data_IF_546575912354
#
_entry.id   IF_546575912354
#
_cell.length_a   1.000
_cell.length_b   1.000
_cell.length_c   1.000
_cell.angle_alpha   90.00
_cell.angle_beta   90.00
_cell.angle_gamma   90.00
#
_symmetry.space_group_name_H-M   'P 1'
#
loop_
_entity.id
_entity.type
_entity.pdbx_description
1 polymer ?
#
# COMPACT_ATOMS: atom_id res chain seq x y z
N UNK A 1 17.97 54.40 41.44
CA UNK A 1 17.69 53.82 40.34
C UNK A 1 17.70 52.74 40.33
N UNK A 2 16.60 51.86 40.10
CA UNK A 2 16.67 50.51 39.85
C UNK A 2 16.54 49.98 38.38
N UNK A 3 17.44 49.68 38.11
CA UNK A 3 17.30 48.68 36.77
C UNK A 3 17.08 47.51 36.67
N UNK A 4 15.56 47.41 36.09
CA UNK A 4 15.03 45.81 36.17
C UNK A 4 15.42 45.21 35.14
N UNK A 5 16.72 44.10 35.33
CA UNK A 5 16.88 43.61 33.95
C UNK A 5 15.69 42.34 33.82
N UNK A 6 15.35 42.41 32.87
CA UNK A 6 14.13 41.47 32.20
C UNK A 6 15.12 40.74 32.04
N UNK A 7 14.98 39.34 31.89
CA UNK A 7 15.71 38.05 30.89
C UNK A 7 14.46 37.29 30.44
N UNK A 8 14.49 37.78 29.15
CA UNK A 8 13.74 37.08 28.07
C UNK A 8 14.24 35.78 27.98
N UNK A 9 13.54 34.64 28.33
CA UNK A 9 13.62 33.08 28.55
C UNK A 9 13.32 32.85 26.90
N UNK A 10 14.06 32.96 25.60
CA UNK A 10 13.06 32.11 24.61
C UNK A 10 13.63 31.04 24.74
N UNK A 11 12.12 30.18 25.22
CA UNK A 11 11.56 29.12 24.99
C UNK A 11 11.80 28.63 23.25
N UNK A 12 13.01 27.34 22.97
CA UNK A 12 13.23 27.32 21.86
C UNK A 12 12.13 25.85 21.83
N UNK A 13 11.08 25.91 21.04
CA UNK A 13 9.99 24.79 21.43
C UNK A 13 10.76 24.03 19.09
N UNK A 14 11.86 23.65 19.31
CA UNK A 14 12.13 22.51 18.46
C UNK A 14 11.04 21.42 18.18
N UNK A 15 10.23 21.82 17.46
CA UNK A 15 8.85 21.14 16.95
C UNK A 15 9.69 19.89 15.80
N UNK A 16 9.91 18.75 16.03
CA UNK A 16 10.44 17.78 15.77
C UNK A 16 9.02 17.67 14.86
N UNK A 17 9.46 17.83 13.54
CA UNK A 17 8.76 17.35 12.60
C UNK A 17 8.50 15.87 12.26
N UNK A 18 8.40 15.10 12.91
CA UNK A 18 8.65 13.38 12.66
C UNK A 18 7.81 13.49 11.27
N UNK A 19 8.60 12.66 10.01
CA UNK A 19 8.48 12.65 9.27
C UNK A 19 6.99 11.43 9.07
N UNK A 20 5.99 11.48 8.96
CA UNK A 20 5.13 10.57 9.09
C UNK A 20 5.68 9.22 7.80
N UNK A 21 6.51 8.60 7.93
CA UNK A 21 6.95 7.74 7.12
C UNK A 21 5.72 6.66 7.28
N UNK A 22 5.41 5.39 6.36
CA UNK A 22 4.38 4.57 6.78
C UNK A 22 5.37 3.48 7.48
N UNK A 23 5.17 3.42 8.67
CA UNK A 23 5.63 2.08 8.94
C UNK A 23 5.99 0.91 8.22
N UNK A 24 6.83 0.61 8.22
CA UNK A 24 7.11 -0.84 7.77
C UNK A 24 6.11 -1.77 8.25
N UNK A 25 5.09 -2.81 7.22
CA UNK A 25 4.04 -3.59 7.45
C UNK A 25 4.73 -4.62 8.79
N UNK A 26 4.20 -5.00 9.63
CA UNK A 26 4.38 -5.94 10.75
C UNK A 26 4.28 -7.35 9.90
N UNK A 27 4.86 -8.45 10.53
CA UNK A 27 4.49 -9.64 10.06
C UNK A 27 3.13 -10.23 10.11
N UNK A 28 2.02 -9.87 11.25
CA UNK A 28 0.37 -9.56 11.23
C UNK A 28 -0.22 -9.54 9.98
N UNK A 29 0.43 -8.01 9.90
CA UNK A 29 -0.31 -7.60 8.93
C UNK A 29 0.20 -8.09 7.53
N UNK A 30 1.50 -8.87 7.20
CA UNK A 30 1.66 -9.17 5.54
C UNK A 30 0.89 -10.71 5.98
N UNK A 31 1.02 -11.33 6.96
CA UNK A 31 0.09 -12.35 7.25
C UNK A 31 -1.04 -12.67 6.30
N UNK A 32 -1.72 -11.62 7.49
CA UNK A 32 -3.30 -11.45 6.86
C UNK A 32 -3.32 -10.78 5.88
N UNK A 33 -2.80 -10.20 4.86
CA UNK A 33 -2.65 -10.24 2.98
C UNK A 33 -2.98 -11.21 2.62
N UNK A 34 -1.53 -12.49 3.12
CA UNK A 34 -1.57 -13.51 2.34
C UNK A 34 -2.59 -14.55 2.60
N UNK A 35 -3.15 -14.85 3.55
CA UNK A 35 -4.53 -15.42 4.04
C UNK A 35 -5.62 -15.05 3.98
N UNK A 36 -5.97 -13.78 3.99
CA UNK A 36 -7.36 -12.80 3.36
C UNK A 36 -7.94 -13.52 4.65
N UNK A 37 -7.43 -13.10 5.90
CA UNK A 37 -7.76 -13.14 7.04
C UNK A 37 -7.46 -12.18 8.35
N UNK A 38 -8.24 -11.88 9.19
CA UNK A 38 -7.53 -11.25 10.48
C UNK A 38 -6.84 -11.83 11.03
N UNK A 39 -5.23 -11.49 11.41
CA UNK A 39 -4.29 -12.42 12.19
C UNK A 39 -3.91 -11.37 13.66
N UNK A 40 -4.22 -12.08 14.50
CA UNK A 40 -3.68 -10.89 15.83
C UNK A 40 -4.62 -9.81 15.85
N UNK A 41 -3.58 -8.73 16.18
CA UNK A 41 -4.20 -6.81 15.82
C UNK A 41 -4.21 -6.65 14.73
N UNK A 42 -4.25 -7.17 13.47
CA UNK A 42 -4.19 -6.85 12.25
C UNK A 42 -5.67 -7.12 11.51
N UNK A 43 -6.43 -6.30 11.22
CA UNK A 43 -7.87 -6.37 11.16
C UNK A 43 -8.39 -6.50 9.50
N UNK A 44 -8.39 -7.46 8.71
CA UNK A 44 -8.79 -8.00 7.40
C UNK A 44 -10.36 -6.86 7.51
N UNK A 45 -10.03 -6.91 5.76
CA UNK A 45 -11.82 -6.98 5.14
C UNK A 45 -11.23 -6.58 3.83
N UNK A 46 -12.31 -7.35 3.14
CA UNK A 46 -11.81 -7.62 1.51
C UNK A 46 -12.75 -6.09 1.13
N UNK A 47 -12.57 -5.83 0.02
CA UNK A 47 -12.60 -5.03 -1.49
C UNK A 47 -13.29 -5.70 -1.92
N UNK A 48 -14.79 -4.98 -2.08
CA UNK A 48 -15.36 -5.56 -3.49
C UNK A 48 -14.77 -4.99 -4.35
N UNK A 49 -14.85 -6.26 -5.35
CA UNK A 49 -14.42 -5.88 -6.70
C UNK A 49 -15.90 -6.08 -7.65
N UNK A 50 -17.00 -6.59 -7.55
CA UNK A 50 -18.12 -6.72 -8.38
C UNK A 50 -19.01 -5.53 -9.01
N UNK A 51 -18.37 -4.18 -8.55
CA UNK A 51 -18.27 -2.92 -8.87
C UNK A 51 -17.04 -2.09 -9.44
N UNK A 52 -16.62 -2.58 -10.31
CA UNK A 52 -15.56 -2.25 -11.32
C UNK A 52 -15.68 -1.22 -12.25
N UNK A 53 -15.18 -0.10 -11.99
CA UNK A 53 -14.71 1.60 -12.79
C UNK A 53 -13.51 0.79 -13.59
N UNK A 54 -13.49 1.31 -14.77
CA UNK A 54 -12.41 1.82 -15.84
C UNK A 54 -12.19 3.56 -16.45
N UNK A 55 -11.25 3.63 -16.35
CA UNK A 55 -10.54 4.75 -17.16
C UNK A 55 -9.80 5.00 -18.34
N UNK A 56 -9.96 5.10 -19.08
CA UNK A 56 -9.02 4.52 -20.15
C UNK A 56 -8.19 5.83 -20.87
N UNK A 57 -8.30 7.14 -20.25
CA UNK A 57 -7.56 8.04 -19.74
C UNK A 57 -7.16 8.51 -18.21
N UNK A 58 -6.65 7.80 -17.17
CA UNK A 58 -6.62 8.49 -16.25
C UNK A 58 -5.38 8.70 -16.12
N UNK A 59 -5.45 10.06 -15.58
CA UNK A 59 -4.24 11.16 -15.26
C UNK A 59 -3.13 10.59 -16.15
N UNK A 60 -3.13 11.15 -17.20
CA UNK A 60 -1.53 11.22 -18.37
C UNK A 60 -1.58 10.14 -18.89
N UNK A 61 -2.68 9.54 -19.33
CA UNK A 61 -3.14 8.57 -20.33
C UNK A 61 -2.84 6.89 -19.40
N UNK A 62 -2.73 6.82 -18.41
CA UNK A 62 -3.03 5.63 -17.69
C UNK A 62 -4.00 4.45 -18.12
N UNK A 63 -4.36 3.75 -18.21
CA UNK A 63 -5.62 2.81 -18.15
C UNK A 63 -5.82 2.27 -16.73
N UNK A 64 -7.22 2.87 -16.37
CA UNK A 64 -7.12 2.46 -15.10
C UNK A 64 -7.82 1.27 -14.88
N UNK A 65 -7.96 0.38 -13.95
CA UNK A 65 -9.05 -0.44 -13.08
C UNK A 65 -9.24 -0.08 -11.37
N UNK A 66 -10.31 0.31 -11.34
CA UNK A 66 -10.98 0.76 -10.10
C UNK A 66 -11.60 0.57 -9.34
N UNK A 67 -11.79 0.68 -8.19
CA UNK A 67 -12.54 -0.36 -7.02
C UNK A 67 -12.52 0.64 -6.01
N UNK A 68 -13.79 0.09 -5.02
CA UNK A 68 -13.68 1.24 -3.91
C UNK A 68 -13.71 0.97 -2.51
N UNK A 69 -12.94 1.31 -1.83
CA UNK A 69 -12.66 1.45 -0.52
C UNK A 69 -12.65 2.24 0.38
N UNK A 70 -13.60 2.16 1.67
CA UNK A 70 -13.90 3.26 2.52
C UNK A 70 -14.00 4.73 1.74
N UNK A 71 -15.32 4.60 0.59
CA UNK A 71 -15.42 5.75 -0.15
C UNK A 71 -14.12 6.48 -1.07
N UNK A 72 -13.34 5.54 -1.48
CA UNK A 72 -12.63 6.28 -1.61
C UNK A 72 -11.95 5.23 -3.34
N UNK A 73 -11.11 5.97 -4.34
CA UNK A 73 -10.90 4.92 -5.88
C UNK A 73 -9.28 4.12 -5.17
N UNK A 74 -9.41 3.06 -4.89
CA UNK A 74 -8.03 2.40 -5.42
C UNK A 74 -8.15 1.78 -6.52
N UNK A 75 -6.62 0.89 -7.28
CA UNK A 75 -7.16 -0.01 -8.13
C UNK A 75 -5.70 -0.02 -8.56
N UNK A 76 -5.05 0.25 -9.95
CA UNK A 76 -4.01 -0.74 -10.79
C UNK A 76 -4.42 0.19 -11.55
N UNK A 77 -3.49 0.95 -12.36
CA UNK A 77 -3.26 1.67 -13.33
C UNK A 77 -1.71 1.02 -14.05
N UNK A 78 -2.33 1.02 -15.57
CA UNK A 78 -1.24 0.17 -16.55
C UNK A 78 -0.58 1.55 -17.52
N UNK A 79 0.53 1.32 -18.14
CA UNK A 79 1.10 2.52 -19.28
C UNK A 79 2.26 2.12 -19.74
N UNK A 80 2.56 1.63 -20.53
CA UNK A 80 3.69 1.05 -21.40
C UNK A 80 4.99 0.51 -20.39
N UNK A 81 4.42 -0.64 -19.65
CA UNK A 81 5.00 -0.71 -18.63
C UNK A 81 5.53 -0.23 -17.14
N UNK A 82 4.70 0.42 -17.12
CA UNK A 82 4.73 1.97 -15.96
C UNK A 82 3.15 1.61 -15.00
N UNK A 83 3.63 0.83 -14.71
CA UNK A 83 2.30 0.15 -14.07
C UNK A 83 2.36 0.88 -12.47
N UNK A 84 1.37 0.98 -11.56
CA UNK A 84 1.01 1.12 -10.23
C UNK A 84 0.01 0.98 -10.47
N UNK A 85 0.00 1.14 -8.72
CA UNK A 85 -1.15 1.06 -7.31
C UNK A 85 -1.83 2.54 -7.34
N UNK A 86 -3.25 2.71 -7.21
CA UNK A 86 -3.72 4.00 -7.52
C UNK A 86 -4.52 3.93 -5.81
N UNK A 87 -4.22 5.03 -5.61
CA UNK A 87 -4.81 5.55 -4.07
C UNK A 87 -5.47 7.00 -4.61
N UNK A 88 -6.83 6.92 -4.23
CA UNK A 88 -7.76 8.55 -4.76
C UNK A 88 -7.15 8.38 -6.19
N UNK A 89 -6.69 9.78 -6.14
CA UNK A 89 -5.50 9.84 -7.92
C UNK A 89 -4.21 9.94 -7.81
N UNK A 90 -4.14 9.29 -6.79
CA UNK A 90 -2.60 9.28 -6.81
C UNK A 90 -1.87 7.84 -7.78
N UNK A 91 -1.15 7.56 -8.59
CA UNK A 91 -0.77 6.42 -9.18
C UNK A 91 0.87 6.31 -8.32
N UNK A 92 1.25 5.19 -7.84
CA UNK A 92 2.20 4.95 -7.05
C UNK A 92 2.52 3.69 -8.06
N UNK A 93 3.74 4.04 -8.79
CA UNK A 93 4.74 3.53 -9.56
C UNK A 93 5.12 2.17 -8.43
N UNK A 94 4.77 0.50 -9.52
CA UNK A 94 4.90 -0.46 -8.93
C UNK A 94 6.64 -0.90 -8.06
N UNK A 95 7.59 0.00 -9.27
CA UNK A 95 9.35 0.21 -9.79
C UNK A 95 9.39 1.24 -7.92
N UNK A 96 9.12 1.69 -7.51
CA UNK A 96 8.90 2.19 -5.95
C UNK A 96 8.56 1.70 -4.88
N UNK A 97 8.31 -0.04 -5.29
CA UNK A 97 8.25 -0.90 -4.00
C UNK A 97 9.48 -0.92 -3.47
N UNK A 98 8.84 -0.57 -1.59
CA UNK A 98 10.05 -1.43 -0.47
C UNK A 98 9.96 -2.50 -0.50
N UNK A 99 11.27 -3.77 -0.80
CA UNK A 99 10.95 -4.81 -0.50
C UNK A 99 10.76 -5.36 0.68
N UNK A 100 9.74 -6.10 0.64
CA UNK A 100 9.53 -6.78 2.13
C UNK A 100 10.84 -7.31 2.71
N UNK A 101 11.53 -8.51 2.24
CA UNK A 101 12.20 -9.15 2.46
C UNK A 101 13.82 -8.77 1.75
N UNK A 102 15.16 -9.42 1.85
CA UNK A 102 16.00 -9.71 1.70
C UNK A 102 16.42 -11.39 1.10
N UNK A 103 17.13 -11.34 0.02
CA UNK A 103 16.90 -10.80 -1.53
C UNK A 103 15.56 -9.98 -2.07
N UNK A 104 15.56 -9.02 -1.99
CA UNK A 104 14.14 -8.52 -2.99
C UNK A 104 13.73 -9.34 -4.44
N UNK A 105 12.65 -9.84 -4.38
CA UNK A 105 12.05 -10.02 -5.72
C UNK A 105 11.91 -8.89 -6.25
N UNK A 106 11.87 -8.93 -7.80
CA UNK A 106 11.86 -8.12 -8.91
C UNK A 106 9.96 -7.04 -8.12
N UNK A 107 9.71 -6.30 -8.32
CA UNK A 107 8.09 -5.84 -8.37
C UNK A 107 7.86 -6.42 -9.70
N UNK A 108 6.66 -7.08 -9.52
CA UNK A 108 5.80 -7.82 -10.77
C UNK A 108 4.59 -6.93 -11.01
N UNK A 109 4.32 -7.09 -12.11
CA UNK A 109 3.12 -7.00 -13.02
C UNK A 109 2.04 -8.23 -12.89
N UNK A 110 0.61 -7.55 -12.77
CA UNK A 110 -0.50 -8.47 -12.64
C UNK A 110 -2.02 -7.87 -12.82
N UNK A 111 -2.49 -9.38 -13.43
CA UNK A 111 -4.24 -8.97 -13.66
C UNK A 111 -4.96 -8.47 -12.64
N UNK A 112 -5.67 -6.90 -12.17
CA UNK A 112 -5.78 -6.77 -11.41
C UNK A 112 -7.06 -7.42 -10.51
N UNK A 113 -7.94 -7.75 -11.57
CA UNK A 113 -9.45 -8.44 -11.51
C UNK A 113 -9.10 -9.77 -11.30
N UNK A 114 -7.92 -10.56 -11.46
CA UNK A 114 -7.50 -11.97 -10.88
C UNK A 114 -6.65 -11.45 -9.72
N UNK A 115 -6.87 -10.78 -8.91
CA UNK A 115 -5.81 -10.19 -7.60
C UNK A 115 -7.34 -10.35 -6.41
N UNK A 116 -6.64 -10.89 -5.12
CA UNK A 116 -7.30 -10.32 -4.36
C UNK A 116 -7.01 -9.01 -3.42
N UNK A 117 -7.66 -8.21 -3.26
CA UNK A 117 -7.69 -6.68 -2.90
C UNK A 117 -8.61 -6.70 -1.50
N UNK A 118 -7.81 -6.15 -0.68
CA UNK A 118 -8.47 -5.96 0.14
C UNK A 118 -7.94 -4.75 1.69
N UNK A 119 -8.64 -4.20 2.49
CA UNK A 119 -8.07 -3.04 3.44
C UNK A 119 -7.42 -4.06 4.90
N UNK A 120 -6.14 -3.65 5.43
CA UNK A 120 -6.01 -4.43 6.43
C UNK A 120 -5.62 -2.85 7.51
N UNK A 121 -6.16 -2.70 7.89
CA UNK A 121 -6.50 -2.35 9.46
C UNK A 121 -5.43 -2.75 10.69
N UNK A 122 -4.48 -2.19 11.31
CA UNK A 122 -3.99 -2.54 12.55
C UNK A 122 -3.29 -0.88 13.51
N UNK A 123 -4.01 -0.84 14.63
CA UNK A 123 -3.75 0.56 15.47
C UNK A 123 -4.46 1.01 14.75
N UNK A 124 -3.47 2.39 14.30
CA UNK A 124 -3.72 3.64 13.31
C UNK A 124 -3.34 3.65 12.00
N UNK A 125 -2.78 2.45 12.00
CA UNK A 125 -1.90 2.12 10.59
C UNK A 125 -3.39 1.53 9.77
N UNK A 126 -2.96 2.32 8.39
CA UNK A 126 -4.06 1.05 7.06
C UNK A 126 -3.59 0.97 6.33
N UNK A 127 -3.59 0.05 5.55
CA UNK A 127 -2.99 -0.81 4.26
C UNK A 127 -4.38 -1.09 3.25
N UNK A 128 -3.74 -1.06 1.87
CA UNK A 128 -4.42 -1.77 0.80
C UNK A 128 -3.34 -2.86 0.43
N UNK A 129 -3.95 -3.78 0.66
CA UNK A 129 -3.46 -5.28 0.27
C UNK A 129 -3.70 -5.64 -1.38
N UNK A 130 -2.81 -6.44 -1.72
CA UNK A 130 -3.45 -6.52 -2.97
C UNK A 130 -2.06 -8.49 -2.88
N UNK A 131 -2.65 -9.59 -3.22
CA UNK A 131 -2.56 -10.44 -3.08
C UNK A 131 -2.60 -11.15 -4.37
N UNK A 132 -1.51 -11.72 -5.26
CA UNK A 132 -1.59 -12.20 -6.41
C UNK A 132 -0.79 -13.67 -6.71
N UNK A 133 -0.96 -14.21 -8.15
CA UNK A 133 -0.44 -15.02 -8.10
C UNK A 133 0.77 -14.97 -8.31
N UNK A 134 2.48 -14.99 -8.14
CA UNK A 134 3.23 -14.15 -8.85
C UNK A 134 3.63 -15.42 -10.21
N UNK A 135 3.45 -14.30 -11.13
CA UNK A 135 3.79 -15.71 -12.66
C UNK A 135 3.41 -15.82 -13.21
N UNK A 136 1.71 -15.63 -13.17
CA UNK A 136 0.59 -15.60 -13.45
C UNK A 136 0.00 -17.07 -13.25
N UNK A 137 -0.90 -17.46 -13.79
CA UNK A 137 -2.15 -18.50 -13.21
C UNK A 137 -1.05 -19.62 -14.52
N UNK A 138 0.08 -20.25 -14.24
CA UNK A 138 0.91 -21.45 -14.25
C UNK A 138 0.03 -22.90 -14.26
N UNK A 139 0.33 -23.54 -14.99
CA UNK A 139 -0.41 -24.67 -15.52
C UNK A 139 -0.79 -26.02 -14.26
N UNK A 140 0.55 -25.66 -13.27
CA UNK A 140 0.83 -26.67 -13.16
C UNK A 140 0.27 -26.01 -11.38
N UNK A 141 -0.55 -27.16 -10.74
CA UNK A 141 -0.76 -26.42 -8.96
C UNK A 141 0.53 -26.49 -7.97
N UNK A 142 1.53 -26.01 -8.48
CA UNK A 142 2.95 -25.76 -7.55
C UNK A 142 2.76 -23.88 -7.79
N UNK A 143 2.50 -23.35 -8.70
CA UNK A 143 2.63 -22.15 -9.07
C UNK A 143 1.19 -21.28 -8.06
N UNK A 144 0.36 -21.96 -7.77
CA UNK A 144 -0.70 -21.59 -7.04
C UNK A 144 0.17 -21.40 -5.30
N UNK A 145 0.85 -22.19 -5.31
CA UNK A 145 1.43 -22.07 -4.02
C UNK A 145 2.44 -20.79 -4.00
N UNK A 146 3.09 -20.03 -4.95
CA UNK A 146 3.81 -18.67 -4.50
C UNK A 146 3.36 -17.16 -4.98
N UNK A 147 2.56 -16.58 -3.90
CA UNK A 147 1.81 -15.21 -4.34
C UNK A 147 2.83 -13.98 -4.11
N UNK A 148 2.94 -13.30 -5.11
CA UNK A 148 3.45 -12.04 -4.94
C UNK A 148 2.44 -11.28 -3.82
N UNK A 149 2.99 -10.20 -3.20
CA UNK A 149 2.07 -9.34 -2.39
C UNK A 149 2.39 -7.85 -2.60
N UNK A 150 1.38 -7.14 -2.60
CA UNK A 150 1.39 -5.51 -2.42
C UNK A 150 1.04 -5.14 -1.05
N UNK A 151 1.77 -4.11 -0.21
CA UNK A 151 0.86 -3.54 0.61
C UNK A 151 1.20 -2.13 0.40
N UNK A 152 0.16 -1.48 0.13
CA UNK A 152 0.13 0.08 0.19
C UNK A 152 -0.30 0.74 1.71
N UNK A 153 1.04 1.54 2.06
CA UNK A 153 0.92 2.29 3.38
C UNK A 153 0.37 3.69 3.34
N UNK A 154 -1.25 3.81 3.64
CA UNK A 154 -2.39 4.07 3.65
C UNK A 154 -1.52 6.14 4.72
N UNK A 155 -1.50 7.26 4.01
CA UNK A 155 -0.62 8.38 5.34
C UNK A 155 -2.16 8.46 6.04
N UNK A 156 -1.68 8.76 7.37
CA UNK A 156 -2.92 9.18 8.61
C UNK A 156 -3.31 10.66 7.87
N UNK A 157 -3.02 11.53 7.84
CA UNK A 157 -2.80 12.76 7.73
C UNK A 157 -2.41 13.63 6.72
N UNK A 158 -3.13 14.26 5.78
CA UNK A 158 -2.29 15.45 4.84
C UNK A 158 -2.28 14.83 3.03
N UNK A 159 -1.27 15.45 2.67
CA UNK A 159 -0.87 15.19 0.66
C UNK A 159 0.46 13.97 0.84
N UNK A 160 0.54 13.69 1.97
CA UNK A 160 1.30 12.37 2.07
C UNK A 160 1.26 11.24 0.93
N UNK A 161 2.26 10.84 -0.08
CA UNK A 161 2.18 9.98 -0.87
C UNK A 161 2.35 8.56 -0.02
N UNK A 162 1.34 7.87 -0.30
CA UNK A 162 1.46 6.33 0.40
C UNK A 162 2.94 5.78 -0.20
N UNK A 163 3.20 5.15 0.68
CA UNK A 163 4.06 4.18 0.42
C UNK A 163 3.87 2.58 0.24
N UNK A 164 4.90 2.08 -1.10
CA UNK A 164 4.12 0.54 -1.57
C UNK A 164 5.35 -0.37 -0.95
N UNK A 165 5.37 -1.46 -0.75
CA UNK A 165 5.97 -2.22 -0.41
C UNK A 165 5.55 -3.87 -1.15
N UNK A 166 6.29 -4.48 -1.52
CA UNK A 166 6.40 -5.60 -2.47
C UNK A 166 6.85 -6.61 -1.48
N UNK A 167 6.35 -7.90 -1.69
CA UNK A 167 7.01 -9.15 -1.22
C UNK A 167 6.44 -10.70 -1.72
N UNK A 168 7.46 -11.02 -2.03
CA UNK A 168 7.10 -13.00 -2.62
C UNK A 168 6.73 -13.75 -1.21
N UNK A 169 5.67 -15.23 -1.36
CA UNK A 169 5.77 -15.84 -0.35
C UNK A 169 5.42 -16.78 -0.93
N UNK A 170 5.57 -17.89 -0.19
CA UNK A 170 5.18 -19.48 -0.34
C UNK A 170 3.95 -19.69 0.75
N UNK A 171 2.86 -20.15 0.44
CA UNK A 171 1.69 -20.47 0.88
C UNK A 171 1.94 -22.18 1.32
N UNK A 172 1.75 -22.11 2.53
CA UNK A 172 2.01 -24.02 2.90
C UNK A 172 0.82 -24.41 3.25
#
# INVERSE_FOLDING_TARGET
MNVCKRLIVALLVTVMMASAYAAKPSAEVVNACLQGESRGRAIWTTIATNEVGSDDDFRGGYKATLFTADGRDVGYAEKDGRDGLIWRRTIVPLRRAVPLDHPPETPSTFTPLLADWSTIKQGSQRFICVNFNFDGLGRSGSFQKIHGLYLMGIPQRGKATPVLFYGVRRIE
#
